data_IF_428264198025
#
_entry.id   IF_428264198025
#
_cell.length_a   1.000
_cell.length_b   1.000
_cell.length_c   1.000
_cell.angle_alpha   90.00
_cell.angle_beta   90.00
_cell.angle_gamma   90.00
#
_symmetry.space_group_name_H-M   'P 1'
#
loop_
_entity.id
_entity.type
_entity.pdbx_description
1 polymer ?
#
# COMPACT_ATOMS: atom_id res chain seq x y z
N UNK A 1 -14.20 12.62 -7.04
CA UNK A 1 -13.88 13.34 -5.27
C UNK A 1 -13.58 11.88 -4.12
N UNK A 2 -14.92 11.40 -4.00
CA UNK A 2 -14.95 10.71 -3.17
C UNK A 2 -13.75 9.25 -2.74
N UNK A 3 -13.89 9.07 -4.71
CA UNK A 3 -13.15 7.98 -5.00
C UNK A 3 -11.95 7.88 -5.19
N UNK A 4 -11.09 9.65 -5.07
CA UNK A 4 -9.44 9.48 -5.22
C UNK A 4 -9.15 9.52 -3.42
N UNK A 5 -10.08 10.01 -2.99
CA UNK A 5 -9.94 9.99 -1.12
C UNK A 5 -10.03 8.75 -0.54
N UNK A 6 -10.55 7.88 -1.33
CA UNK A 6 -10.98 6.36 -0.68
C UNK A 6 -9.62 5.58 -1.40
N UNK A 7 -8.96 5.85 -2.34
CA UNK A 7 -7.83 5.32 -3.03
C UNK A 7 -6.49 5.53 -2.22
N UNK A 8 -6.51 6.82 -2.39
CA UNK A 8 -5.66 7.24 -1.10
C UNK A 8 -5.38 6.27 0.25
N UNK A 9 -6.51 6.53 1.20
CA UNK A 9 -6.72 5.37 1.83
C UNK A 9 -6.32 4.21 1.97
N UNK A 10 -6.88 3.66 0.72
CA UNK A 10 -6.65 2.35 1.00
C UNK A 10 -5.27 1.70 1.04
N UNK A 11 -4.66 2.95 -0.43
CA UNK A 11 -3.04 2.88 -0.72
C UNK A 11 -2.20 2.59 0.44
N UNK A 12 -2.95 3.50 1.75
CA UNK A 12 -1.74 4.17 2.37
C UNK A 12 -2.12 2.56 3.80
N UNK A 13 -3.10 2.12 4.00
CA UNK A 13 -3.73 1.13 4.85
C UNK A 13 -2.94 -0.27 4.50
N UNK A 14 -2.69 -0.49 2.54
CA UNK A 14 -2.12 -1.76 2.07
C UNK A 14 -0.82 -1.23 2.35
N UNK A 15 -0.27 0.04 2.49
CA UNK A 15 0.99 0.24 2.62
C UNK A 15 1.73 -0.23 3.91
N UNK A 16 1.16 0.43 4.92
CA UNK A 16 1.15 -0.04 6.43
C UNK A 16 0.80 -1.70 5.91
N UNK A 17 0.39 -2.08 5.83
CA UNK A 17 -0.07 -3.59 6.23
C UNK A 17 1.10 -4.00 5.86
N UNK A 18 1.54 -4.05 4.67
CA UNK A 18 2.54 -4.32 3.99
C UNK A 18 3.94 -4.23 4.56
N UNK A 19 4.01 -3.19 5.02
CA UNK A 19 5.23 -2.81 6.15
C UNK A 19 5.17 -3.89 7.14
N UNK A 20 4.55 -3.98 7.72
CA UNK A 20 4.10 -5.19 9.11
C UNK A 20 4.43 -6.35 8.24
N UNK A 21 3.89 -6.98 7.22
CA UNK A 21 4.05 -8.14 6.83
C UNK A 21 5.63 -8.23 6.85
N UNK A 22 6.15 -7.38 5.85
CA UNK A 22 7.30 -7.20 5.59
C UNK A 22 8.32 -7.57 6.86
N UNK A 23 7.80 -6.87 8.07
CA UNK A 23 8.93 -7.05 9.44
C UNK A 23 8.67 -8.26 9.87
N UNK A 24 7.27 -8.64 10.03
CA UNK A 24 7.14 -10.45 10.76
C UNK A 24 7.94 -10.94 10.13
N UNK A 25 7.75 -11.04 8.73
CA UNK A 25 8.37 -12.11 7.77
C UNK A 25 9.96 -12.17 7.73
N UNK A 26 10.41 -11.08 7.81
CA UNK A 26 12.38 -10.76 8.46
C UNK A 26 12.53 -11.43 9.91
N UNK A 27 11.25 -11.28 10.71
CA UNK A 27 11.65 -11.39 11.88
C UNK A 27 11.49 -13.35 12.57
N UNK A 28 10.74 -13.66 11.55
CA UNK A 28 10.55 -14.87 11.97
C UNK A 28 11.11 -15.76 10.74
N UNK A 29 11.86 -15.37 10.00
CA UNK A 29 12.65 -15.82 9.11
C UNK A 29 12.04 -16.44 7.83
N UNK A 30 10.55 -15.26 7.19
CA UNK A 30 9.46 -16.56 6.76
C UNK A 30 9.84 -16.18 5.39
N UNK A 31 10.58 -15.87 4.37
CA UNK A 31 10.77 -15.27 3.51
C UNK A 31 9.43 -14.99 2.50
N UNK A 32 8.53 -15.72 2.56
CA UNK A 32 7.17 -15.67 1.62
C UNK A 32 6.58 -14.34 2.31
N UNK A 33 6.29 -14.33 3.58
CA UNK A 33 5.66 -13.60 4.45
C UNK A 33 6.10 -11.67 3.93
N UNK A 34 7.49 -12.15 4.17
CA UNK A 34 8.54 -10.82 3.49
C UNK A 34 7.82 -10.41 1.94
N UNK A 35 8.25 -11.37 1.70
CA UNK A 35 7.81 -11.15 -0.42
C UNK A 35 5.95 -10.43 -0.76
N UNK A 36 5.67 -11.09 0.16
CA UNK A 36 4.42 -10.46 0.22
C UNK A 36 3.81 -9.17 0.70
N UNK A 37 4.66 -8.68 2.10
CA UNK A 37 4.47 -7.38 2.74
C UNK A 37 5.68 -6.73 1.42
N UNK A 38 6.01 -6.89 0.93
CA UNK A 38 6.91 -5.91 -0.67
C UNK A 38 6.05 -5.42 -1.23
N UNK A 39 5.07 -6.31 -2.13
CA UNK A 39 4.16 -6.28 -2.85
C UNK A 39 3.06 -5.28 -2.31
N UNK A 40 2.88 -6.13 -1.12
CA UNK A 40 1.44 -5.28 -0.46
C UNK A 40 2.09 -3.72 -0.44
N UNK A 41 3.01 -3.56 0.10
CA UNK A 41 3.34 -2.53 0.49
C UNK A 41 3.47 -1.39 -0.99
N UNK A 42 4.33 -1.81 -1.77
CA UNK A 42 4.52 -1.35 -3.58
C UNK A 42 3.37 -0.88 -4.21
N UNK A 43 1.95 -2.04 -3.93
CA UNK A 43 0.83 -1.75 -4.30
C UNK A 43 -0.02 -0.89 -3.65
N UNK A 44 0.50 -1.01 -2.63
CA UNK A 44 -0.09 0.52 -1.69
C UNK A 44 -0.11 1.60 -1.98
N UNK A 45 1.36 1.85 -2.77
CA UNK A 45 2.11 3.08 -2.85
C UNK A 45 1.52 3.86 -4.03
N UNK A 46 1.25 2.40 -5.28
CA UNK A 46 1.07 2.95 -6.22
C UNK A 46 -0.36 3.64 -6.56
N UNK A 47 -1.31 2.71 -5.98
CA UNK A 47 -2.74 2.98 -5.11
C UNK A 47 -2.59 3.96 -4.57
N UNK A 48 -2.06 4.69 -3.48
CA UNK A 48 -2.18 5.84 -3.23
C UNK A 48 -1.93 7.21 -4.03
N UNK A 49 -0.92 6.56 -5.17
CA UNK A 49 -0.58 7.77 -6.21
C UNK A 49 -1.66 8.32 -6.96
N UNK A 50 -2.55 7.13 -7.57
CA UNK A 50 -3.14 7.02 -8.40
C UNK A 50 -4.31 7.82 -7.95
N UNK A 51 -4.73 7.43 -6.70
CA UNK A 51 -5.59 8.70 -5.81
C UNK A 51 -5.41 9.72 -5.46
N UNK A 52 -3.92 10.48 -5.32
CA UNK A 52 -3.64 12.04 -5.73
C UNK A 52 -3.57 12.59 -6.87
N UNK A 53 -3.18 11.39 -8.28
CA UNK A 53 -3.86 12.17 -9.15
C UNK A 53 -4.93 12.40 -9.88
N UNK A 54 -5.78 11.71 -9.14
CA UNK A 54 -7.28 11.65 -9.73
C UNK A 54 -7.43 13.18 -9.08
N UNK A 55 -7.01 13.40 -7.75
CA UNK A 55 -7.44 14.41 -7.04
C UNK A 55 -6.91 15.98 -7.51
N UNK A 56 -5.59 15.71 -8.09
CA UNK A 56 -5.36 16.58 -8.69
C UNK A 56 -5.94 17.25 -10.04
N UNK A 57 -6.78 16.01 -10.94
CA UNK A 57 -6.99 16.28 -11.56
C UNK A 57 -8.44 16.65 -11.94
N UNK A 58 -8.74 17.51 -10.21
CA UNK A 58 -10.30 17.57 -9.66
C UNK A 58 -10.94 16.38 -9.93
N UNK A 59 -11.10 14.92 -10.48
CA UNK A 59 -12.11 13.95 -10.01
C UNK A 59 -12.65 13.72 -8.81
#
# INVERSE_FOLDING_TARGET
>A
MKRSIRDKAEGTFHEVKGKVKERIGRATNNPKLEARGQVEKTGGKVQKKIGQLERALGK
#
